data_IF_855032612617
#
_entry.id   IF_855032612617
#
_cell.length_a   1.000
_cell.length_b   1.000
_cell.length_c   1.000
_cell.angle_alpha   90.00
_cell.angle_beta   90.00
_cell.angle_gamma   90.00
#
_symmetry.space_group_name_H-M   'P 1'
#
loop_
_entity.id
_entity.type
_entity.pdbx_description
1 polymer ?
#
# COMPACT_ATOMS: atom_id res chain seq x y z
N UNK A 1 -39.16 15.39 61.82
CA UNK A 1 -37.93 14.85 61.53
C UNK A 1 -37.62 13.71 60.70
N UNK A 2 -37.73 13.27 59.39
CA UNK A 2 -37.77 12.46 58.82
C UNK A 2 -36.19 12.52 57.19
N UNK A 3 -34.96 12.01 58.59
CA UNK A 3 -33.65 11.66 57.35
C UNK A 3 -34.14 11.14 56.12
N UNK A 4 -33.34 11.45 55.06
CA UNK A 4 -34.06 10.88 53.84
C UNK A 4 -32.36 10.55 53.70
N UNK A 5 -31.79 8.96 53.18
CA UNK A 5 -30.76 8.62 52.73
C UNK A 5 -30.69 8.43 51.22
N UNK A 6 -30.30 9.20 50.89
CA UNK A 6 -30.14 9.31 48.99
C UNK A 6 -28.15 8.08 49.13
N UNK A 7 -29.07 7.12 48.54
CA UNK A 7 -27.98 5.93 48.18
C UNK A 7 -27.55 6.08 46.50
N UNK A 8 -26.16 7.02 46.53
CA UNK A 8 -25.23 7.42 44.99
C UNK A 8 -24.85 5.80 44.68
N UNK A 9 -26.00 5.57 43.31
CA UNK A 9 -25.22 4.29 43.25
C UNK A 9 -24.42 4.86 41.94
N UNK A 10 -23.28 4.52 41.94
CA UNK A 10 -22.35 4.67 40.62
C UNK A 10 -21.96 3.63 39.83
N UNK A 11 -22.80 3.62 38.95
CA UNK A 11 -22.44 2.73 37.66
C UNK A 11 -21.10 3.07 37.06
N UNK A 12 -20.01 2.26 37.21
CA UNK A 12 -19.02 1.31 36.81
C UNK A 12 -19.22 1.22 35.63
N UNK A 13 -19.32 2.65 33.88
CA UNK A 13 -19.31 1.97 32.82
C UNK A 13 -17.47 1.33 32.57
N UNK A 14 -17.74 -0.21 32.37
CA UNK A 14 -16.47 -0.52 32.44
C UNK A 14 -16.12 -0.15 30.78
N UNK A 15 -15.39 0.44 30.34
CA UNK A 15 -15.16 0.93 28.69
C UNK A 15 -13.86 -0.55 28.47
N UNK A 16 -14.41 -1.66 27.91
CA UNK A 16 -13.75 -2.64 27.10
C UNK A 16 -13.46 -1.69 25.89
N UNK A 17 -11.71 -1.66 26.19
CA UNK A 17 -10.92 -0.87 25.50
C UNK A 17 -10.95 -2.27 25.14
N UNK A 18 -11.00 -2.44 23.82
CA UNK A 18 -10.22 -3.40 23.33
C UNK A 18 -8.51 -3.20 22.57
N UNK A 19 -7.90 -3.61 23.37
CA UNK A 19 -6.59 -3.64 22.78
C UNK A 19 -6.54 -4.09 21.58
N UNK A 20 -6.25 -2.90 21.07
CA UNK A 20 -5.74 -2.90 19.62
C UNK A 20 -4.46 -3.58 19.34
N UNK A 21 -4.15 -5.00 19.00
CA UNK A 21 -2.69 -5.91 19.44
C UNK A 21 -2.23 -5.60 17.90
N UNK A 22 -0.54 -4.77 18.43
CA UNK A 22 0.51 -4.78 17.26
C UNK A 22 0.68 -6.08 16.84
N UNK A 23 1.59 -6.54 15.43
CA UNK A 23 1.44 -8.16 15.29
C UNK A 23 2.17 -8.77 16.11
N UNK A 24 1.84 -9.42 15.98
CA UNK A 24 2.89 -10.83 16.51
C UNK A 24 3.63 -11.40 15.94
N UNK A 25 5.12 -10.63 15.43
CA UNK A 25 6.17 -11.49 15.39
C UNK A 25 7.08 -12.47 15.15
N UNK A 26 7.06 -13.01 16.51
CA UNK A 26 7.69 -13.52 16.99
C UNK A 26 8.05 -14.84 16.30
N UNK A 27 9.62 -15.04 15.73
CA UNK A 27 10.23 -16.12 15.06
C UNK A 27 9.97 -16.01 13.67
N UNK A 28 9.26 -14.69 13.03
CA UNK A 28 9.05 -14.12 11.81
C UNK A 28 10.71 -13.52 11.64
N UNK A 29 11.29 -13.51 10.33
CA UNK A 29 12.53 -13.01 9.69
C UNK A 29 12.36 -12.04 8.44
N UNK A 30 12.98 -10.63 8.96
CA UNK A 30 12.95 -10.33 7.79
C UNK A 30 13.30 -10.49 6.15
N UNK A 31 12.82 -10.55 5.52
CA UNK A 31 13.81 -11.28 4.11
C UNK A 31 13.41 -10.20 2.96
N UNK A 32 12.51 -9.14 3.17
CA UNK A 32 12.64 -7.66 2.41
C UNK A 32 13.03 -6.45 3.09
N UNK A 33 13.90 -6.09 2.74
CA UNK A 33 14.83 -4.52 3.86
C UNK A 33 15.19 -4.26 2.62
N UNK A 34 14.33 -2.56 2.16
CA UNK A 34 14.28 -1.50 2.16
C UNK A 34 14.04 0.08 2.57
N UNK A 35 15.49 0.26 2.98
CA UNK A 35 15.30 1.67 3.53
C UNK A 35 15.82 3.03 2.96
N UNK A 36 16.27 2.76 1.53
CA UNK A 36 16.64 4.12 0.08
C UNK A 36 17.85 4.62 1.39
N UNK A 37 19.07 3.88 1.45
CA UNK A 37 20.42 4.31 2.28
C UNK A 37 21.29 4.53 1.19
N UNK A 38 20.47 3.97 -0.53
CA UNK A 38 22.10 4.51 -1.47
C UNK A 38 20.77 4.75 -2.55
N UNK A 39 21.40 4.80 -3.91
CA UNK A 39 20.74 4.82 -5.08
C UNK A 39 19.80 3.61 -5.22
N UNK A 40 18.54 4.47 -6.11
CA UNK A 40 17.75 3.49 -6.04
C UNK A 40 17.76 2.39 -7.33
N UNK A 41 17.45 0.79 -7.13
CA UNK A 41 18.27 0.14 -7.98
C UNK A 41 16.94 -0.11 -8.52
N UNK A 42 16.47 0.63 -9.91
CA UNK A 42 15.24 0.54 -10.39
C UNK A 42 15.82 0.92 -11.94
N UNK A 43 14.92 -0.35 -12.50
CA UNK A 43 14.98 0.12 -14.24
C UNK A 43 13.49 0.22 -14.72
N UNK A 44 13.35 0.50 -16.40
CA UNK A 44 11.86 0.69 -16.89
C UNK A 44 11.23 -0.99 -16.16
N UNK A 45 11.69 -2.19 -16.75
CA UNK A 45 11.04 -3.08 -16.90
C UNK A 45 11.58 -4.74 -16.37
N UNK A 46 12.99 -4.15 -15.75
CA UNK A 46 13.77 -5.11 -15.51
C UNK A 46 14.83 -5.70 -16.88
N UNK A 47 15.44 -6.76 -16.63
CA UNK A 47 16.04 -7.87 -15.64
C UNK A 47 16.61 -6.88 -14.92
N UNK A 48 17.46 -7.51 -13.37
CA UNK A 48 18.75 -7.27 -12.77
C UNK A 48 18.64 -5.70 -11.89
N UNK A 49 17.38 -5.41 -11.70
CA UNK A 49 17.32 -4.05 -10.43
C UNK A 49 16.32 -4.95 -9.35
N UNK A 50 16.73 -4.22 -8.44
CA UNK A 50 15.58 -4.72 -7.01
C UNK A 50 14.13 -4.21 -7.31
N UNK A 51 13.61 -3.18 -8.31
CA UNK A 51 12.54 -2.42 -8.81
C UNK A 51 12.12 -2.12 -9.72
N UNK A 52 10.73 -2.25 -10.39
CA UNK A 52 10.61 -1.79 -11.68
C UNK A 52 9.97 -0.47 -11.62
N UNK A 53 10.15 0.13 -12.59
CA UNK A 53 8.84 1.46 -12.82
C UNK A 53 7.57 1.61 -13.18
N UNK A 54 7.10 0.16 -14.11
CA UNK A 54 5.90 0.01 -14.32
C UNK A 54 5.20 -0.95 -13.77
N UNK A 55 3.86 -1.21 -13.97
CA UNK A 55 3.29 -2.76 -13.59
C UNK A 55 3.83 -3.21 -14.48
N UNK A 56 4.04 -4.71 -13.76
CA UNK A 56 5.10 -5.96 -14.51
C UNK A 56 3.90 -6.43 -15.42
N UNK A 57 2.95 -6.76 -15.53
CA UNK A 57 1.67 -6.96 -16.66
C UNK A 57 1.62 -6.18 -17.60
N UNK A 58 1.19 -4.92 -17.41
CA UNK A 58 2.15 -4.10 -18.40
C UNK A 58 0.74 -2.86 -18.77
N UNK A 59 0.96 -1.93 -18.73
CA UNK A 59 -0.25 -0.96 -19.04
C UNK A 59 -0.25 0.38 -17.44
N UNK A 60 -0.47 1.39 -17.47
CA UNK A 60 -0.73 1.98 -16.23
C UNK A 60 -1.71 2.09 -15.96
N UNK A 61 -2.39 2.72 -15.16
CA UNK A 61 -3.55 3.16 -14.06
C UNK A 61 -3.77 4.76 -13.95
N UNK A 62 -5.35 4.86 -13.66
CA UNK A 62 -5.42 6.47 -13.33
C UNK A 62 -4.86 7.35 -14.46
N UNK A 63 -4.99 8.58 -14.09
CA UNK A 63 -5.10 9.75 -14.87
C UNK A 63 -3.30 10.35 -14.79
N UNK A 64 -2.34 9.85 -14.24
CA UNK A 64 -0.96 10.12 -14.55
C UNK A 64 -0.62 8.90 -15.26
N UNK A 65 0.21 8.90 -16.74
CA UNK A 65 1.36 8.21 -17.02
C UNK A 65 2.63 7.77 -15.59
N UNK A 66 3.05 6.43 -15.75
CA UNK A 66 4.44 6.58 -14.52
C UNK A 66 5.19 6.71 -16.10
N UNK A 67 6.60 7.22 -15.31
CA UNK A 67 7.66 7.07 -16.14
C UNK A 67 8.95 6.19 -15.09
N UNK A 68 9.36 6.01 -16.26
CA UNK A 68 10.68 5.36 -16.32
C UNK A 68 11.99 6.49 -15.42
N UNK A 69 12.89 5.83 -14.93
CA UNK A 69 13.90 6.56 -14.16
C UNK A 69 15.00 7.03 -15.01
N UNK A 70 15.23 6.71 -16.16
CA UNK A 70 15.96 7.44 -17.35
C UNK A 70 15.42 8.15 -18.41
N UNK A 71 13.90 8.49 -17.87
CA UNK A 71 13.36 9.70 -18.64
C UNK A 71 14.02 10.71 -17.82
N UNK A 72 13.89 12.32 -19.14
CA UNK A 72 14.65 13.40 -18.95
C UNK A 72 14.41 14.05 -16.91
N UNK A 73 13.14 13.53 -17.26
CA UNK A 73 13.05 13.72 -15.23
C UNK A 73 12.16 12.23 -14.42
N UNK A 74 13.06 11.90 -13.90
CA UNK A 74 12.83 10.15 -13.33
C UNK A 74 11.85 11.15 -11.75
N UNK A 75 10.57 10.31 -11.55
CA UNK A 75 9.66 10.33 -10.97
C UNK A 75 10.41 10.18 -9.67
N UNK A 76 11.00 9.61 -9.43
CA UNK A 76 12.06 9.03 -8.45
C UNK A 76 13.21 10.15 -7.88
N UNK A 77 12.77 10.28 -6.43
CA UNK A 77 14.44 11.08 -5.63
C UNK A 77 14.52 10.48 -4.28
N UNK A 78 15.73 9.99 -3.59
CA UNK A 78 16.49 9.69 -2.24
C UNK A 78 17.05 10.53 -1.64
N UNK A 79 16.69 11.49 -1.01
CA UNK A 79 17.23 11.86 0.13
C UNK A 79 16.93 11.41 1.46
N UNK A 80 18.29 11.63 2.33
CA UNK A 80 18.35 11.66 4.01
C UNK A 80 17.39 10.17 4.31
N UNK A 81 17.61 8.98 3.52
CA UNK A 81 17.00 7.87 3.24
C UNK A 81 15.71 8.00 3.01
N UNK A 82 15.01 9.09 2.59
CA UNK A 82 13.74 8.85 2.10
C UNK A 82 13.55 9.06 0.72
N UNK A 83 12.77 8.35 0.22
CA UNK A 83 12.34 8.19 -1.45
C UNK A 83 10.77 9.35 -1.40
N UNK A 84 11.09 10.01 -2.77
CA UNK A 84 10.17 10.69 -2.86
C UNK A 84 9.86 10.14 -3.69
N UNK A 85 8.43 9.63 -4.41
CA UNK A 85 7.31 9.75 -5.69
C UNK A 85 6.99 10.87 -6.07
N UNK A 86 7.37 11.41 -7.34
CA UNK A 86 6.54 12.93 -7.50
C UNK A 86 5.46 13.15 -8.80
N UNK A 87 4.14 13.52 -8.39
CA UNK A 87 3.71 13.64 -9.56
C UNK A 87 3.60 14.73 -10.02
N UNK A 88 3.42 15.36 -11.30
CA UNK A 88 3.87 16.67 -11.80
C UNK A 88 2.99 16.67 -12.94
N UNK A 89 2.54 17.86 -13.81
CA UNK A 89 2.17 18.04 -15.08
C UNK A 89 3.52 18.36 -16.05
N UNK A 90 3.69 17.93 -17.20
CA UNK A 90 4.57 17.50 -17.78
C UNK A 90 4.45 18.58 -18.99
N UNK A 91 5.47 19.73 -18.89
CA UNK A 91 4.77 20.53 -20.53
C UNK A 91 5.22 20.47 -21.49
N UNK A 92 6.27 18.97 -21.76
CA UNK A 92 6.93 18.26 -22.84
C UNK A 92 5.91 17.44 -23.89
N UNK A 93 5.10 17.15 -22.31
CA UNK A 93 3.97 16.31 -22.69
C UNK A 93 2.83 16.96 -22.73
N UNK A 94 2.43 18.26 -23.18
CA UNK A 94 1.00 18.50 -23.63
C UNK A 94 0.46 19.15 -22.04
N UNK A 95 1.14 19.18 -20.96
CA UNK A 95 0.63 19.39 -19.40
C UNK A 95 0.09 18.13 -18.78
N UNK A 96 0.41 16.65 -19.71
CA UNK A 96 0.22 15.41 -19.25
C UNK A 96 0.81 15.33 -17.96
N UNK A 97 -0.40 14.53 -16.89
CA UNK A 97 0.37 13.93 -15.56
C UNK A 97 1.78 12.86 -15.74
N UNK A 98 2.72 13.26 -15.00
CA UNK A 98 3.51 12.01 -14.57
C UNK A 98 3.74 11.39 -13.53
N UNK A 99 3.55 10.68 -12.86
CA UNK A 99 4.23 10.01 -11.85
C UNK A 99 4.89 9.07 -11.52
N UNK A 100 5.12 8.07 -10.67
CA UNK A 100 5.79 7.12 -10.35
C UNK A 100 4.86 5.75 -9.64
N UNK A 101 5.47 4.16 -10.13
CA UNK A 101 5.14 3.21 -9.35
C UNK A 101 6.74 2.50 -9.24
N UNK A 102 6.62 1.64 -7.96
CA UNK A 102 7.83 0.33 -7.85
C UNK A 102 7.51 -0.64 -7.93
N UNK A 103 7.94 -1.89 -8.59
CA UNK A 103 7.28 -3.00 -8.20
C UNK A 103 8.33 -4.44 -8.25
N UNK A 104 8.28 -4.76 -6.98
CA UNK A 104 9.13 -5.71 -6.73
C UNK A 104 9.83 -6.69 -7.39
N UNK A 105 8.87 -7.07 -8.82
CA UNK A 105 9.10 -8.35 -9.70
C UNK A 105 9.31 -7.45 -11.12
N UNK A 106 9.79 -7.75 -11.74
CA UNK A 106 10.03 -7.66 -13.69
C UNK A 106 8.69 -8.20 -14.12
N UNK A 107 8.65 -7.89 -15.47
CA UNK A 107 7.81 -8.06 -16.33
C UNK A 107 7.56 -10.07 -16.39
N UNK A 108 8.85 -10.48 -15.96
CA UNK A 108 8.65 -12.13 -15.96
C UNK A 108 8.30 -12.75 -14.97
N UNK A 109 7.73 -11.72 -14.33
CA UNK A 109 7.60 -12.10 -12.21
C UNK A 109 8.87 -12.80 -11.90
N UNK A 110 9.97 -12.08 -12.30
CA UNK A 110 11.39 -12.17 -11.27
C UNK A 110 11.37 -11.60 -10.35
N UNK A 111 11.99 -12.09 -9.55
CA UNK A 111 12.75 -10.91 -8.14
C UNK A 111 11.82 -10.58 -6.82
N UNK A 112 11.43 -10.28 -5.80
CA UNK A 112 11.16 -10.58 -4.82
C UNK A 112 9.66 -10.55 -4.87
N UNK A 113 9.14 -11.62 -4.05
CA UNK A 113 7.86 -12.02 -3.76
C UNK A 113 7.83 -13.10 -2.79
N UNK A 114 7.03 -13.05 -1.68
CA UNK A 114 6.63 -13.91 -0.88
C UNK A 114 4.92 -14.58 -0.28
N UNK A 115 5.00 -15.51 0.09
CA UNK A 115 3.84 -16.38 0.70
C UNK A 115 3.65 -16.37 1.80
N UNK A 116 2.62 -15.75 2.37
CA UNK A 116 2.35 -15.39 3.66
C UNK A 116 3.32 -14.26 4.06
N UNK A 117 2.73 -13.73 5.66
CA UNK A 117 4.12 -12.95 6.31
C UNK A 117 3.56 -11.72 6.57
N UNK A 118 4.03 -10.83 6.86
CA UNK A 118 3.99 -9.44 7.21
C UNK A 118 4.73 -8.44 6.51
N UNK A 119 3.93 -7.46 5.67
CA UNK A 119 4.26 -6.48 5.57
C UNK A 119 4.04 -4.92 5.54
N UNK A 120 4.63 -4.35 5.38
CA UNK A 120 4.97 -2.98 6.19
C UNK A 120 5.42 -1.89 5.17
N UNK A 121 4.58 -0.34 5.14
CA UNK A 121 5.67 0.62 4.59
C UNK A 121 5.66 1.93 5.51
N UNK A 122 6.57 2.30 5.91
CA UNK A 122 6.62 3.24 6.23
C UNK A 122 6.52 4.65 5.37
N UNK A 123 5.55 5.62 5.72
CA UNK A 123 5.03 6.43 4.27
C UNK A 123 4.31 7.66 4.91
N UNK A 124 5.03 8.93 4.57
CA UNK A 124 3.59 10.13 4.57
C UNK A 124 3.08 10.44 2.86
N UNK A 125 1.66 10.41 3.04
CA UNK A 125 0.69 10.98 1.99
C UNK A 125 0.86 11.72 1.65
N UNK A 126 0.86 12.44 0.09
CA UNK A 126 0.66 13.63 -0.39
C UNK A 126 -0.82 14.35 0.20
N UNK A 127 -1.37 15.17 0.06
CA UNK A 127 -2.68 15.96 0.40
C UNK A 127 -2.88 16.25 -0.89
N UNK A 128 -4.36 16.41 -1.13
CA UNK A 128 -4.92 16.96 -2.23
C UNK A 128 -6.25 16.22 -3.06
N UNK A 129 -6.77 16.77 -3.62
CA UNK A 129 -7.92 16.34 -4.49
C UNK A 129 -7.29 15.98 -5.89
N UNK A 130 -7.34 14.56 -6.05
CA UNK A 130 -6.94 13.69 -7.16
C UNK A 130 -5.82 13.22 -6.89
N UNK A 131 -4.98 13.19 -6.03
CA UNK A 131 -3.70 12.13 -5.14
C UNK A 131 -4.36 10.48 -5.43
N UNK A 132 -3.48 9.60 -5.40
CA UNK A 132 -4.08 8.19 -5.01
C UNK A 132 -2.80 7.20 -5.03
N UNK A 133 -2.48 7.61 -3.66
CA UNK A 133 -1.05 6.88 -3.36
C UNK A 133 -1.32 5.65 -2.59
N UNK A 134 -0.80 4.36 -2.94
CA UNK A 134 -1.13 3.07 -2.78
C UNK A 134 0.32 2.35 -2.44
N UNK A 135 -0.54 1.24 -1.27
CA UNK A 135 0.72 0.14 -1.04
C UNK A 135 -0.24 -0.84 -0.94
N UNK A 136 0.21 -1.94 -1.73
CA UNK A 136 -0.32 -2.67 -2.30
C UNK A 136 0.63 -4.38 -2.84
N UNK A 137 -0.32 -5.18 -2.80
CA UNK A 137 0.62 -6.50 -3.26
C UNK A 137 -0.31 -7.33 -4.55
N UNK A 138 0.51 -7.92 -5.49
CA UNK A 138 -0.16 -8.87 -6.17
C UNK A 138 -0.03 -10.23 -6.54
N UNK A 139 -0.56 -10.77 -7.02
CA UNK A 139 0.05 -12.30 -6.92
C UNK A 139 0.56 -12.72 -8.40
N UNK A 140 1.69 -13.70 -8.77
CA UNK A 140 2.17 -14.01 -9.54
C UNK A 140 1.67 -14.74 -10.61
N UNK A 141 0.27 -15.01 -10.29
CA UNK A 141 -0.32 -15.81 -10.85
C UNK A 141 -0.62 -15.74 -12.57
N UNK A 142 -0.39 -14.26 -12.98
CA UNK A 142 -0.48 -13.33 -14.04
C UNK A 142 0.50 -13.86 -14.72
N UNK A 143 1.85 -14.60 -14.65
CA UNK A 143 3.02 -14.68 -14.67
C UNK A 143 3.34 -16.31 -15.14
N UNK A 144 2.16 -16.99 -14.83
CA UNK A 144 2.28 -18.95 -15.22
C UNK A 144 1.49 -18.75 -16.04
N UNK A 145 1.87 -20.05 -17.19
CA UNK A 145 1.20 -20.64 -17.71
C UNK A 145 1.15 -21.66 -17.79
N UNK A 146 -0.37 -22.23 -17.75
CA UNK A 146 -0.97 -20.97 -17.62
C UNK A 146 -1.55 -20.37 -16.86
N UNK A 147 -2.11 -18.99 -17.23
CA UNK A 147 -2.31 -18.32 -16.09
C UNK A 147 -3.40 -18.76 -15.34
N UNK A 148 -2.71 -18.31 -13.65
CA UNK A 148 -3.86 -18.43 -12.59
C UNK A 148 -4.62 -17.44 -12.49
N UNK A 149 -5.52 -17.65 -11.26
CA UNK A 149 -5.89 -16.27 -10.32
C UNK A 149 -5.22 -15.62 -9.38
N UNK A 150 -5.04 -14.57 -9.44
CA UNK A 150 -4.60 -13.82 -8.16
C UNK A 150 -5.54 -12.90 -7.50
N UNK A 151 -4.82 -13.34 -6.54
CA UNK A 151 -5.41 -12.40 -5.26
C UNK A 151 -4.44 -11.06 -5.06
N UNK A 152 -4.96 -9.59 -5.24
CA UNK A 152 -4.44 -8.48 -5.04
C UNK A 152 -5.01 -7.82 -3.95
N UNK A 153 -3.97 -7.13 -2.64
CA UNK A 153 -4.06 -6.56 -1.49
C UNK A 153 -4.04 -5.39 -1.27
N UNK A 154 -4.59 -4.52 -1.02
CA UNK A 154 -4.21 -2.65 -1.03
C UNK A 154 -4.42 -2.71 0.29
N UNK A 155 -2.83 -2.90 0.83
CA UNK A 155 -2.90 -2.53 2.00
C UNK A 155 -3.11 -1.14 2.68
N UNK A 156 -3.12 -0.24 2.13
CA UNK A 156 -3.28 0.76 1.71
C UNK A 156 -3.42 1.58 0.31
N UNK A 157 -5.32 2.31 -0.46
CA UNK A 157 -4.72 2.88 -0.60
C UNK A 157 -5.65 4.47 -0.10
N UNK A 158 -6.01 6.05 -0.59
CA UNK A 158 -6.30 6.89 -0.04
C UNK A 158 -6.06 7.72 -1.56
N UNK A 159 -7.65 8.36 -1.49
CA UNK A 159 -8.04 9.03 -2.70
C UNK A 159 -7.92 10.41 -1.94
N UNK A 160 -7.47 11.16 -2.20
CA UNK A 160 -7.45 12.83 -1.93
C UNK A 160 -8.55 13.75 -1.84
N UNK A 161 -10.08 12.91 -1.78
CA UNK A 161 -10.80 13.83 -2.01
C UNK A 161 -11.56 14.04 -0.19
N UNK A 162 -10.78 13.15 0.45
CA UNK A 162 -10.86 12.96 2.27
C UNK A 162 -9.02 12.36 2.40
N UNK A 163 -8.43 13.03 3.05
CA UNK A 163 -7.13 12.32 3.39
C UNK A 163 -7.03 12.14 4.68
N UNK A 164 -8.39 12.20 4.99
CA UNK A 164 -8.24 10.86 6.51
C UNK A 164 -9.45 9.45 6.42
N UNK A 165 -9.50 9.30 4.91
CA UNK A 165 -10.33 8.12 4.96
C UNK A 165 -8.79 7.09 4.15
N UNK A 166 -8.84 5.56 4.76
CA UNK A 166 -7.57 4.92 4.25
C UNK A 166 -8.67 3.59 4.03
N UNK A 167 -8.03 3.04 2.57
CA UNK A 167 -8.65 2.05 2.31
C UNK A 167 -8.19 0.60 2.41
N UNK A 168 -8.75 -0.64 2.59
CA UNK A 168 -8.11 -1.71 2.67
C UNK A 168 -9.03 -2.81 1.62
N UNK A 169 -8.45 -3.17 0.68
CA UNK A 169 -9.11 -3.66 0.33
C UNK A 169 -8.68 -5.41 -0.33
N UNK A 170 -9.43 -6.82 -0.61
CA UNK A 170 -9.02 -7.74 -1.01
C UNK A 170 -9.83 -8.07 -2.33
N UNK A 171 -8.80 -7.74 -3.22
CA UNK A 171 -9.75 -8.48 -4.70
C UNK A 171 -9.00 -10.21 -4.98
N UNK A 172 -9.76 -10.79 -5.83
CA UNK A 172 -9.82 -12.24 -6.06
C UNK A 172 -9.60 -11.75 -8.10
N UNK A 173 -8.51 -11.71 -8.58
CA UNK A 173 -8.49 -11.39 -10.04
C UNK A 173 -8.81 -12.44 -10.80
N UNK A 174 -9.36 -13.14 -12.27
CA UNK A 174 -9.58 -14.36 -12.85
C UNK A 174 -8.23 -13.88 -14.04
N UNK A 175 -7.77 -15.15 -14.62
CA UNK A 175 -6.80 -15.15 -15.61
C UNK A 175 -7.12 -13.75 -16.73
N UNK A 176 -8.36 -13.52 -17.20
CA UNK A 176 -8.91 -13.05 -18.04
C UNK A 176 -8.90 -11.12 -17.51
N UNK A 177 -8.66 -11.04 -16.43
CA UNK A 177 -8.77 -10.00 -15.77
C UNK A 177 -10.09 -9.41 -15.08
N UNK A 178 -11.08 -10.15 -15.30
CA UNK A 178 -12.33 -9.99 -14.63
C UNK A 178 -12.42 -10.61 -12.77
N UNK A 179 -12.75 -9.16 -11.91
CA UNK A 179 -12.67 -9.03 -10.49
C UNK A 179 -14.06 -9.90 -10.61
N UNK A 180 -13.75 -11.58 -9.55
CA UNK A 180 -13.97 -12.57 -8.94
C UNK A 180 -14.71 -12.03 -7.80
N UNK A 181 -13.94 -11.37 -6.93
CA UNK A 181 -14.44 -10.85 -5.26
C UNK A 181 -13.86 -9.43 -5.12
N UNK A 182 -14.39 -8.78 -4.20
CA UNK A 182 -13.84 -7.44 -3.77
C UNK A 182 -14.21 -7.26 -2.16
N UNK A 183 -13.63 -7.26 -1.22
CA UNK A 183 -13.78 -7.22 0.49
C UNK A 183 -13.03 -5.87 0.83
N UNK A 184 -13.63 -4.96 1.48
CA UNK A 184 -13.03 -4.14 1.53
C UNK A 184 -13.60 -3.05 2.67
N UNK A 185 -12.64 -2.48 3.68
CA UNK A 185 -12.89 -1.43 4.58
C UNK A 185 -12.59 0.08 4.51
N UNK A 186 -13.24 0.47 4.92
CA UNK A 186 -13.02 2.41 5.25
C UNK A 186 -12.32 2.67 6.39
N UNK A 187 -10.99 2.81 6.69
CA UNK A 187 -11.09 3.36 8.03
C UNK A 187 -10.58 5.02 8.43
N UNK A 188 -10.84 5.44 9.08
CA UNK A 188 -10.74 6.73 9.24
C UNK A 188 -9.26 7.18 9.91
N UNK A 189 -8.38 7.53 9.31
CA UNK A 189 -6.96 7.74 10.28
C UNK A 189 -6.51 9.46 10.16
N UNK A 190 -5.63 9.48 11.38
CA UNK A 190 -5.61 10.90 11.18
C UNK A 190 -3.77 10.82 11.15
N UNK A 191 -3.19 12.13 10.29
CA UNK A 191 -1.63 12.66 10.48
C UNK A 191 -1.94 11.96 9.06
N UNK A 192 -2.45 11.37 8.49
CA UNK A 192 -1.18 10.74 6.89
C UNK A 192 -0.90 11.36 6.26
N UNK A 193 -1.09 12.63 6.16
CA UNK A 193 -0.76 13.12 5.11
C UNK A 193 0.66 14.46 6.14
N UNK A 194 0.64 14.58 7.00
CA UNK A 194 1.79 15.66 8.22
C UNK A 194 2.42 15.20 9.13
N UNK A 195 2.64 13.55 8.80
CA UNK A 195 3.89 12.89 9.14
C UNK A 195 3.93 11.04 8.85
N UNK A 196 4.99 10.99 8.88
CA UNK A 196 5.08 9.33 8.32
C UNK A 196 4.27 8.49 9.17
N UNK A 197 3.63 7.81 8.93
CA UNK A 197 2.76 6.57 9.50
C UNK A 197 3.21 5.14 8.51
N UNK A 198 3.28 3.68 9.56
CA UNK A 198 2.93 2.68 9.23
C UNK A 198 1.80 1.99 8.59
N UNK A 199 2.14 1.35 7.56
CA UNK A 199 0.76 0.76 7.10
C UNK A 199 1.08 -0.29 6.89
N UNK A 200 0.72 -1.56 7.46
CA UNK A 200 0.86 -3.03 7.54
C UNK A 200 -0.44 -4.07 7.01
N UNK A 201 0.19 -5.54 6.62
CA UNK A 201 -0.58 -6.72 6.64
C UNK A 201 0.06 -7.69 6.88
N UNK A 202 -0.81 -8.19 8.06
CA UNK A 202 -0.06 -9.58 8.30
C UNK A 202 -1.01 -10.45 7.44
N UNK A 203 -0.37 -11.34 6.61
CA UNK A 203 -1.34 -12.38 5.64
C UNK A 203 -0.88 -14.09 6.45
N UNK A 204 -2.08 -14.57 6.95
CA UNK A 204 -2.02 -16.10 7.80
C UNK A 204 -2.83 -16.50 6.58
N UNK A 205 -3.22 -18.22 6.54
CA UNK A 205 -3.82 -19.12 6.29
C UNK A 205 -4.96 -18.95 6.44
N UNK A 206 -5.27 -18.28 7.36
CA UNK A 206 -6.92 -18.00 7.75
C UNK A 206 -7.77 -16.73 7.80
N UNK A 207 -6.70 -15.63 8.09
CA UNK A 207 -6.96 -14.23 8.23
C UNK A 207 -5.75 -13.41 7.63
N UNK A 208 -6.25 -12.15 6.84
CA UNK A 208 -5.48 -11.10 6.38
C UNK A 208 -5.51 -10.01 7.50
N UNK A 209 -4.88 -9.94 8.18
CA UNK A 209 -4.99 -8.59 8.83
C UNK A 209 -4.45 -7.38 8.94
N UNK A 210 -4.82 -5.53 8.44
CA UNK A 210 -4.50 -4.80 8.21
C UNK A 210 -4.45 -4.08 9.57
N UNK A 211 -3.03 -2.95 9.48
CA UNK A 211 -2.67 -2.26 10.81
C UNK A 211 -2.11 -1.07 9.97
N UNK A 212 -2.43 -0.27 11.07
CA UNK A 212 -1.34 1.51 11.36
C UNK A 212 -1.34 1.80 12.56
N UNK A 213 -0.04 2.25 12.09
CA UNK A 213 1.31 2.26 13.15
C UNK A 213 0.94 1.47 14.00
N UNK A 214 1.04 0.34 13.89
CA UNK A 214 1.28 -1.18 14.95
C UNK A 214 -0.76 -1.31 15.02
N UNK A 215 -0.81 -0.97 14.92
CA UNK A 215 -2.82 -1.30 15.46
C UNK A 215 -3.63 -1.83 14.29
N UNK A 216 -4.36 -2.77 14.93
CA UNK A 216 -4.83 -3.55 14.01
C UNK A 216 -6.34 -2.71 13.97
N UNK A 217 -6.27 -2.21 12.09
CA UNK A 217 -7.98 -1.79 12.22
C UNK A 217 -8.83 -2.42 11.74
N UNK A 218 -8.70 -4.12 10.94
CA UNK A 218 -9.80 -4.12 10.08
C UNK A 218 -8.86 -5.70 10.16
N UNK A 219 -9.88 -6.96 9.99
CA UNK A 219 -9.33 -8.43 9.07
C UNK A 219 -10.35 -8.97 8.26
N UNK A 220 -10.14 -9.99 7.37
CA UNK A 220 -11.02 -10.60 6.47
C UNK A 220 -10.26 -11.94 6.58
N UNK A 221 -11.17 -12.96 6.21
CA UNK A 221 -10.59 -14.10 5.67
C UNK A 221 -9.97 -14.05 4.61
N UNK A 222 -8.78 -15.01 4.04
CA UNK A 222 -7.79 -14.92 3.68
C UNK A 222 -7.87 -16.22 2.21
N UNK A 223 -8.32 -15.47 1.46
CA UNK A 223 -8.65 -16.29 -0.13
C UNK A 223 -7.88 -17.38 -0.58
N UNK A 224 -7.63 -18.37 -1.58
CA UNK A 224 -6.92 -19.30 -1.35
C UNK A 224 -5.84 -18.84 -2.54
N UNK A 225 -6.16 -17.82 -3.35
CA UNK A 225 -5.21 -17.01 -3.99
C UNK A 225 -4.24 -16.22 -3.17
N UNK A 226 -4.46 -15.63 -2.02
CA UNK A 226 -3.39 -14.81 -0.92
C UNK A 226 -2.49 -15.90 -0.27
N UNK A 227 -2.43 -16.76 -0.67
CA UNK A 227 -1.69 -17.91 0.20
C UNK A 227 -0.48 -18.34 -0.91
N UNK A 228 -0.43 -17.63 -1.90
CA UNK A 228 0.44 -18.39 -3.01
C UNK A 228 1.45 -16.85 -2.58
N UNK A 229 2.71 -16.57 -3.51
CA UNK A 229 3.72 -15.48 -3.32
C UNK A 229 3.54 -14.58 -4.26
N UNK A 230 3.06 -13.45 -3.38
CA UNK A 230 2.90 -11.95 -3.81
C UNK A 230 3.74 -11.07 -3.77
N UNK A 231 4.27 -10.10 -4.79
CA UNK A 231 4.49 -9.19 -4.91
C UNK A 231 4.51 -7.75 -4.55
N UNK A 232 5.19 -6.89 -4.19
CA UNK A 232 5.48 -5.53 -3.01
C UNK A 232 5.24 -4.53 -4.54
N UNK A 233 4.09 -3.60 -4.44
CA UNK A 233 3.68 -2.31 -5.44
C UNK A 233 3.96 -1.12 -4.38
N UNK A 234 4.38 -0.12 -4.77
CA UNK A 234 4.26 1.10 -4.62
C UNK A 234 3.62 2.37 -5.45
N UNK A 235 3.05 2.86 -5.34
CA UNK A 235 3.22 4.22 -6.09
C UNK A 235 2.50 5.52 -5.71
N UNK A 236 2.20 6.50 -6.59
CA UNK A 236 1.47 7.45 -6.52
C UNK A 236 0.29 7.95 -7.78
N UNK A 237 -0.26 7.08 -7.63
CA UNK A 237 -1.10 7.61 -8.56
C UNK A 237 -2.12 8.64 -8.96
N UNK A 238 -2.90 8.94 -9.67
CA UNK A 238 -3.80 10.33 -9.84
C UNK A 238 -5.50 10.02 -10.24
N UNK A 239 -6.17 10.38 -9.79
CA UNK A 239 -7.64 9.96 -10.09
C UNK A 239 -8.29 9.00 -9.27
N UNK A 240 -8.28 7.97 -9.63
CA UNK A 240 -8.92 6.51 -9.24
C UNK A 240 -10.85 7.10 -9.21
N UNK A 241 -11.07 7.43 -10.23
CA UNK A 241 -12.30 7.44 -10.24
C UNK A 241 -12.85 9.17 -9.20
N UNK A 242 -12.10 10.01 -9.29
CA UNK A 242 -11.92 11.46 -8.47
C UNK A 242 -11.29 12.37 -9.42
N UNK A 243 -11.91 13.36 -9.65
CA UNK A 243 -11.40 14.76 -10.71
C UNK A 243 -9.89 15.10 -10.27
N UNK A 244 -9.09 15.41 -11.25
CA UNK A 244 -7.65 15.80 -11.06
C UNK A 244 -7.71 17.16 -11.52
N UNK A 245 -8.41 18.41 -11.67
CA UNK A 245 -7.86 19.27 -12.27
C UNK A 245 -7.47 20.17 -11.30
N UNK A 246 -7.94 19.81 -9.74
CA UNK A 246 -7.16 20.26 -8.99
C UNK A 246 -5.96 19.53 -7.92
N UNK A 247 -5.83 18.82 -8.32
CA UNK A 247 -4.67 17.95 -7.67
C UNK A 247 -3.25 18.88 -7.89
N UNK A 248 -2.55 18.96 -6.77
CA UNK A 248 -1.57 19.86 -6.30
C UNK A 248 -0.69 19.56 -7.39
N UNK A 249 0.22 20.23 -8.03
CA UNK A 249 1.72 20.43 -8.78
C UNK A 249 2.36 20.94 -8.39
N UNK A 250 3.81 20.36 -7.85
CA UNK A 250 3.71 18.29 -8.20
C UNK A 250 3.45 18.19 -6.54
N UNK A 251 2.75 17.11 -6.63
CA UNK A 251 2.57 16.13 -5.17
C UNK A 251 3.87 15.31 -4.97
N UNK A 252 3.58 14.79 -4.03
CA UNK A 252 5.00 13.86 -3.46
C UNK A 252 4.21 12.81 -2.68
N UNK A 253 4.64 11.57 -2.49
CA UNK A 253 4.81 10.46 -1.40
C UNK A 253 6.01 10.17 -1.28
N UNK A 254 6.09 10.60 0.00
CA UNK A 254 7.08 10.11 0.96
C UNK A 254 6.98 8.74 1.25
N UNK A 255 8.27 8.16 1.17
CA UNK A 255 8.59 6.30 1.54
C UNK A 255 9.65 6.67 2.60
N UNK A 256 9.78 6.17 3.80
CA UNK A 256 10.98 5.92 4.48
C UNK A 256 11.57 4.54 4.36
N UNK A 257 10.96 3.55 4.24
CA UNK A 257 11.09 2.07 4.46
C UNK A 257 9.95 1.54 3.74
N UNK A 258 10.61 -0.05 3.28
CA UNK A 258 9.07 -1.29 3.01
C UNK A 258 10.16 -2.32 3.28
N UNK A 259 9.35 -3.05 3.95
CA UNK A 259 9.97 -3.97 4.81
C UNK A 259 8.72 -5.32 4.22
N UNK A 260 9.17 -6.72 4.27
CA UNK A 260 8.51 -7.87 4.32
C UNK A 260 9.18 -8.92 5.35
N UNK A 261 8.23 -9.41 6.00
CA UNK A 261 9.03 -10.61 7.40
C UNK A 261 8.15 -12.34 6.94
N UNK A 262 9.01 -13.01 6.79
CA UNK A 262 8.45 -14.40 6.49
C UNK A 262 8.03 -14.84 7.67
N UNK A 263 7.04 -15.94 7.57
CA UNK A 263 6.79 -16.52 8.70
C UNK A 263 7.58 -17.88 9.59
N UNK A 264 8.18 -18.14 10.67
CA UNK A 264 8.60 -19.36 10.74
C UNK A 264 8.49 -20.36 10.36
N UNK A 265 8.94 -21.66 9.89
CA UNK A 265 8.74 -22.65 9.70
C UNK A 265 7.97 -23.60 10.13
#
# INVERSE_FOLDING_TARGET
>A
MRTALAVLMLTLCSRVESLLCAPDLTGYTLVFDEEFNGPLSVSAYGPGTKWIAHTPYGGDFGEAWFSSPTEPKSPFSIKDGILTITAWKDPSRNNHWRSGLLSSVDTKGHGFSQALGYYEARMQLPSGPGVWPAFWLDGLGSFHTPKTKVAEIDILEEYGVDSRIAHQVVHVWNPDGKQLSGIGNSSTLQGMTTGFHTYGALIKTDFIHFYFDGQELWKTPTPPEATEPLYVLVNLALGGGWPIDQTPNPSHLLVAFIHVYAPPH
#
